data_IF_406631133633
#
_entry.id   IF_406631133633
#
_cell.length_a   1.000
_cell.length_b   1.000
_cell.length_c   1.000
_cell.angle_alpha   90.00
_cell.angle_beta   90.00
_cell.angle_gamma   90.00
#
_symmetry.space_group_name_H-M   'P 1'
#
loop_
_entity.id
_entity.type
_entity.pdbx_description
1 polymer ?
#
# COMPACT_ATOMS: atom_id res chain seq x y z
N UNK A 1 37.78 24.42 -2.33
CA UNK A 1 37.05 23.06 -2.49
C UNK A 1 35.44 23.01 -2.85
N UNK A 2 35.97 22.55 -4.02
CA UNK A 2 34.23 22.16 -5.04
C UNK A 2 34.15 20.81 -4.75
N UNK A 3 33.18 20.01 -4.46
CA UNK A 3 32.80 18.81 -4.57
C UNK A 3 31.39 18.80 -5.27
N UNK A 4 31.63 17.92 -6.47
CA UNK A 4 30.92 17.88 -7.91
C UNK A 4 29.97 16.52 -7.12
N UNK A 5 28.60 16.25 -7.70
CA UNK A 5 27.46 15.47 -7.07
C UNK A 5 28.18 14.13 -8.36
N UNK A 6 27.99 12.93 -7.43
CA UNK A 6 28.34 11.71 -7.71
C UNK A 6 26.89 11.00 -8.88
N UNK A 7 27.06 10.79 -9.95
CA UNK A 7 26.00 10.47 -10.74
C UNK A 7 25.81 8.92 -10.10
N UNK A 8 24.21 8.60 -9.95
CA UNK A 8 24.04 7.24 -9.78
C UNK A 8 23.97 6.30 -11.04
N UNK A 9 25.02 5.52 -10.82
CA UNK A 9 24.72 4.18 -12.00
C UNK A 9 24.18 3.51 -11.60
N UNK A 10 22.41 2.77 -12.77
CA UNK A 10 21.99 1.78 -12.29
C UNK A 10 22.60 1.24 -13.18
N UNK A 11 22.93 -0.82 -12.19
CA UNK A 11 23.54 -1.61 -12.85
C UNK A 11 22.45 -2.46 -14.41
N UNK A 12 23.30 -2.30 -15.53
CA UNK A 12 21.93 -3.27 -16.54
C UNK A 12 22.15 -4.27 -16.45
N UNK A 13 20.79 -5.21 -16.56
CA UNK A 13 20.52 -6.94 -16.35
C UNK A 13 21.34 -6.89 -17.82
N UNK A 14 22.44 -7.68 -17.48
CA UNK A 14 22.93 -8.66 -18.27
C UNK A 14 22.98 -9.82 -18.35
N UNK A 15 21.52 -10.60 -19.18
CA UNK A 15 21.93 -12.17 -19.89
C UNK A 15 22.22 -12.84 -19.03
N UNK A 16 21.23 -13.69 -18.78
CA UNK A 16 21.17 -15.46 -18.22
C UNK A 16 20.51 -15.91 -19.84
N UNK A 17 21.24 -16.33 -20.77
CA UNK A 17 20.53 -17.07 -22.48
C UNK A 17 20.83 -18.99 -21.84
N UNK A 18 19.89 -19.47 -21.39
CA UNK A 18 19.84 -20.65 -21.66
C UNK A 18 19.21 -21.33 -22.38
N UNK A 19 18.82 -21.70 -23.67
CA UNK A 19 18.09 -22.70 -24.44
C UNK A 19 17.06 -23.21 -24.45
N UNK A 20 16.08 -22.46 -25.37
CA UNK A 20 14.79 -23.00 -25.42
C UNK A 20 14.64 -23.33 -27.06
N UNK A 21 13.91 -24.37 -27.19
CA UNK A 21 14.03 -25.58 -28.36
C UNK A 21 13.09 -24.43 -29.59
N UNK A 22 13.94 -24.51 -31.12
CA UNK A 22 13.52 -23.89 -31.47
C UNK A 22 12.28 -23.92 -32.78
N UNK A 23 11.02 -24.50 -31.82
CA UNK A 23 9.77 -24.41 -32.29
C UNK A 23 8.69 -23.50 -32.11
N UNK A 24 9.01 -22.35 -31.80
CA UNK A 24 7.56 -21.13 -30.99
C UNK A 24 7.92 -20.27 -32.25
N UNK A 25 8.30 -20.07 -33.67
CA UNK A 25 8.73 -19.12 -34.22
C UNK A 25 7.53 -18.63 -35.32
N UNK A 26 6.72 -19.07 -34.69
CA UNK A 26 4.76 -18.00 -34.94
C UNK A 26 4.44 -17.74 -33.90
N UNK A 27 4.90 -16.70 -33.00
CA UNK A 27 4.35 -15.63 -32.00
C UNK A 27 3.63 -14.58 -32.49
N UNK A 28 2.45 -14.65 -32.92
CA UNK A 28 1.29 -14.04 -33.53
C UNK A 28 1.77 -12.36 -33.23
N UNK A 29 1.92 -12.01 -34.04
CA UNK A 29 2.33 -10.35 -34.00
C UNK A 29 1.33 -9.54 -33.41
N UNK A 30 0.27 -9.80 -33.44
CA UNK A 30 -1.17 -8.90 -33.18
C UNK A 30 -0.92 -9.36 -31.40
N UNK A 31 -0.40 -10.19 -30.67
CA UNK A 31 -0.56 -9.91 -29.21
C UNK A 31 0.03 -9.14 -28.72
N UNK A 32 0.55 -7.45 -29.16
CA UNK A 32 1.37 -7.01 -28.47
C UNK A 32 0.65 -6.04 -27.48
N UNK A 33 -1.02 -6.85 -27.61
CA UNK A 33 -1.85 -6.09 -26.95
C UNK A 33 -2.41 -6.31 -25.22
N UNK A 34 -1.94 -7.80 -25.76
CA UNK A 34 -2.29 -8.84 -23.95
C UNK A 34 -1.77 -8.15 -23.01
N UNK A 35 -1.54 -6.80 -22.38
CA UNK A 35 -1.07 -6.29 -21.16
C UNK A 35 -2.13 -6.96 -20.08
N UNK A 36 -1.63 -8.01 -18.94
CA UNK A 36 -1.83 -8.89 -17.90
C UNK A 36 -2.46 -7.58 -17.31
N UNK A 37 -3.57 -7.47 -16.86
CA UNK A 37 -4.34 -6.94 -16.08
C UNK A 37 -4.00 -7.26 -14.53
N UNK A 38 -3.06 -6.40 -13.67
CA UNK A 38 -3.19 -6.56 -12.20
C UNK A 38 -4.14 -6.34 -11.20
N UNK A 39 -5.25 -6.89 -10.64
CA UNK A 39 -5.99 -5.86 -9.51
C UNK A 39 -5.62 -7.15 -8.10
N UNK A 40 -5.43 -6.17 -7.53
CA UNK A 40 -5.64 -6.28 -5.77
C UNK A 40 -6.21 -7.84 -5.52
N UNK A 41 -6.17 -8.49 -4.78
CA UNK A 41 -6.26 -10.03 -3.89
C UNK A 41 -7.65 -9.11 -3.14
N UNK A 42 -6.99 -8.40 -2.46
CA UNK A 42 -8.29 -7.59 -1.23
C UNK A 42 -8.95 -6.04 -2.00
N UNK A 43 -10.30 -6.45 -1.69
CA UNK A 43 -11.14 -5.01 -1.89
C UNK A 43 -11.07 -4.42 -1.04
N UNK A 44 -10.76 -3.06 -1.75
CA UNK A 44 -10.33 -1.44 -0.78
C UNK A 44 -11.83 -0.61 -1.01
N UNK A 45 -12.10 -0.18 -0.27
CA UNK A 45 -12.55 1.45 -0.18
C UNK A 45 -11.64 2.67 -0.03
N UNK A 46 -11.44 3.81 -0.50
CA UNK A 46 -10.95 4.95 -0.28
C UNK A 46 -11.66 5.83 0.47
N UNK A 47 -11.51 6.61 1.35
CA UNK A 47 -12.12 8.12 1.93
C UNK A 47 -10.94 9.00 1.55
N UNK A 48 -11.91 9.97 1.28
CA UNK A 48 -10.77 11.18 1.24
C UNK A 48 -10.96 11.99 2.61
N UNK A 49 -10.07 12.20 4.09
CA UNK A 49 -10.32 13.01 5.15
C UNK A 49 -10.30 14.61 4.82
N UNK A 50 -10.58 15.28 5.60
CA UNK A 50 -10.84 16.86 5.80
C UNK A 50 -9.73 16.50 7.07
N UNK A 51 -8.72 17.54 7.55
CA UNK A 51 -8.24 17.68 8.85
C UNK A 51 -9.01 19.28 9.19
N UNK A 52 -9.45 19.04 10.03
CA UNK A 52 -10.09 20.32 10.74
C UNK A 52 -10.33 20.63 12.09
N UNK A 53 -9.42 21.74 12.63
CA UNK A 53 -9.06 21.57 13.82
C UNK A 53 -9.00 23.45 13.75
N UNK A 54 -9.24 23.55 14.62
CA UNK A 54 -9.34 24.87 15.17
C UNK A 54 -8.76 25.67 15.84
N UNK A 55 -7.37 25.11 16.32
CA UNK A 55 -6.34 25.45 16.55
C UNK A 55 -4.85 25.69 15.53
N UNK A 56 -4.46 24.48 14.79
CA UNK A 56 -3.26 24.62 13.62
C UNK A 56 -4.19 24.41 12.14
N UNK A 57 -3.36 25.00 11.30
CA UNK A 57 -3.18 25.00 9.95
C UNK A 57 -2.51 23.51 9.38
N UNK A 58 -2.72 22.94 8.46
CA UNK A 58 -2.12 21.24 7.82
C UNK A 58 -1.99 21.53 6.57
N UNK A 59 -1.09 21.26 6.48
CA UNK A 59 -0.23 21.00 5.12
C UNK A 59 0.15 19.51 4.75
N UNK A 60 -0.25 18.48 4.07
CA UNK A 60 -1.63 19.13 3.24
C UNK A 60 -2.98 18.82 4.58
N UNK A 61 -3.92 19.83 3.98
CA UNK A 61 -5.35 19.68 4.40
C UNK A 61 -5.99 18.81 4.45
N UNK A 62 -6.11 17.87 3.31
CA UNK A 62 -6.46 16.71 3.20
C UNK A 62 -5.45 15.21 2.99
N UNK A 63 -6.48 14.16 3.45
CA UNK A 63 -5.72 12.90 3.09
C UNK A 63 -6.33 12.07 2.59
N UNK A 64 -5.79 10.51 2.24
CA UNK A 64 -6.82 9.50 1.70
C UNK A 64 -6.31 8.43 3.03
N UNK A 65 -7.75 8.01 3.20
CA UNK A 65 -7.76 6.62 4.27
C UNK A 65 -8.04 5.72 3.05
N UNK A 66 -7.18 4.04 2.86
CA UNK A 66 -7.59 3.12 2.12
C UNK A 66 -7.86 2.19 3.25
N UNK A 67 -9.09 1.81 3.19
CA UNK A 67 -9.67 0.79 4.32
C UNK A 67 -10.16 -0.93 3.66
N UNK A 68 -10.04 -2.09 4.14
CA UNK A 68 -10.49 -3.42 3.45
C UNK A 68 -11.83 -3.16 3.64
N UNK A 69 -12.82 -3.66 2.67
CA UNK A 69 -14.44 -3.68 2.17
C UNK A 69 -14.80 -4.17 3.66
N UNK A 70 -14.22 -5.15 4.25
CA UNK A 70 -14.78 -5.91 5.32
C UNK A 70 -14.70 -5.28 6.87
N UNK A 71 -13.21 -4.27 6.66
CA UNK A 71 -12.90 -3.18 7.59
C UNK A 71 -14.10 -1.48 7.68
N UNK A 72 -14.32 -1.68 6.72
CA UNK A 72 -15.04 -0.04 6.41
C UNK A 72 -16.45 0.10 6.86
N UNK A 73 -17.03 -1.65 6.83
CA UNK A 73 -18.60 -1.61 7.26
C UNK A 73 -18.91 -1.71 9.17
N UNK A 74 -17.16 -1.49 10.10
CA UNK A 74 -17.87 -1.72 11.27
C UNK A 74 -17.43 -0.51 11.71
N UNK A 75 -18.30 -0.04 12.90
CA UNK A 75 -17.71 1.12 13.98
C UNK A 75 -16.61 0.46 14.51
N UNK A 76 -15.90 1.68 15.22
CA UNK A 76 -14.54 1.70 16.13
C UNK A 76 -14.56 0.46 16.82
N UNK A 77 -15.35 0.48 17.65
CA UNK A 77 -15.82 -1.01 18.45
C UNK A 77 -15.84 -1.95 17.96
N UNK A 78 -17.28 -2.65 16.79
CA UNK A 78 -17.22 -3.58 16.33
C UNK A 78 -16.02 -4.23 15.80
N UNK A 79 -14.48 -3.42 14.86
CA UNK A 79 -13.58 -3.55 14.56
C UNK A 79 -12.77 -4.46 15.26
N UNK A 80 -13.33 -4.40 16.64
CA UNK A 80 -12.27 -5.01 18.04
C UNK A 80 -12.75 -6.48 18.14
N UNK A 81 -14.47 -6.41 18.15
CA UNK A 81 -15.42 -7.37 18.07
C UNK A 81 -15.10 -9.22 16.99
N UNK A 82 -15.34 -8.36 15.79
CA UNK A 82 -15.83 -9.29 14.38
C UNK A 82 -14.89 -8.62 13.48
N UNK A 83 -13.64 -8.88 13.09
CA UNK A 83 -13.18 -8.35 11.72
C UNK A 83 -14.18 -9.54 10.55
N UNK A 84 -14.51 -8.61 9.93
CA UNK A 84 -15.33 -9.39 8.58
C UNK A 84 -14.14 -9.66 7.38
N UNK A 85 -13.80 -11.09 7.58
CA UNK A 85 -12.35 -11.20 7.07
C UNK A 85 -12.69 -11.63 5.62
N UNK A 86 -12.07 -10.96 4.78
CA UNK A 86 -12.52 -11.24 3.48
C UNK A 86 -11.23 -12.27 3.30
N UNK A 87 -11.72 -12.81 1.93
CA UNK A 87 -10.54 -13.77 1.86
C UNK A 87 -9.86 -13.57 0.45
N UNK A 88 -8.42 -13.65 0.09
CA UNK A 88 -8.10 -12.78 -0.87
C UNK A 88 -6.59 -13.97 -1.80
N UNK A 89 -7.11 -15.45 -1.79
CA UNK A 89 -6.57 -16.56 -2.45
C UNK A 89 -7.40 -18.10 -1.26
N UNK A 90 -6.88 -18.68 -1.86
CA UNK A 90 -7.50 -20.52 -1.79
C UNK A 90 -8.06 -20.33 0.30
N UNK A 91 -9.06 -20.67 0.19
CA UNK A 91 -9.82 -19.65 1.99
C UNK A 91 -9.37 -19.64 3.38
N UNK A 92 -7.83 -20.25 3.68
CA UNK A 92 -7.26 -19.88 4.43
C UNK A 92 -6.14 -18.94 4.54
N UNK A 93 -5.82 -17.80 3.35
CA UNK A 93 -5.72 -16.57 3.18
C UNK A 93 -6.50 -15.39 3.41
N UNK A 94 -5.89 -14.34 4.62
CA UNK A 94 -6.78 -13.27 4.34
C UNK A 94 -6.76 -11.58 4.50
N UNK A 95 -7.53 -11.04 4.07
CA UNK A 95 -6.98 -9.56 3.71
C UNK A 95 -6.54 -8.87 5.43
N UNK A 96 -5.71 -8.25 5.32
CA UNK A 96 -5.41 -7.39 6.76
C UNK A 96 -5.20 -5.88 6.35
N UNK A 97 -5.69 -5.06 7.02
CA UNK A 97 -5.65 -4.02 7.22
C UNK A 97 -4.13 -3.24 7.29
N UNK A 98 -3.42 -2.93 6.07
CA UNK A 98 -2.28 -1.84 5.91
C UNK A 98 -2.57 -0.53 6.90
N UNK A 99 -1.46 -0.17 8.08
CA UNK A 99 -1.14 0.93 8.65
C UNK A 99 -0.23 2.05 8.26
N UNK A 100 -0.07 2.89 7.82
CA UNK A 100 1.18 3.78 7.71
C UNK A 100 1.31 4.67 8.25
N UNK A 101 2.23 5.08 8.71
CA UNK A 101 2.72 6.36 9.48
C UNK A 101 2.66 7.13 8.34
N UNK A 102 1.85 8.60 8.24
CA UNK A 102 1.76 9.49 7.21
C UNK A 102 2.24 11.02 8.23
N UNK A 103 3.15 11.41 7.68
CA UNK A 103 3.81 13.09 8.13
C UNK A 103 3.36 14.39 7.25
N UNK A 104 2.91 15.19 8.16
CA UNK A 104 2.40 16.52 7.95
C UNK A 104 2.87 17.15 8.85
N UNK A 105 3.23 18.76 7.87
CA UNK A 105 3.36 19.71 8.87
C UNK A 105 1.79 20.82 9.82
N UNK A 106 1.79 21.08 10.48
CA UNK A 106 1.03 22.05 11.08
C UNK A 106 1.68 23.71 11.29
N UNK A 107 1.17 24.29 11.77
CA UNK A 107 1.02 25.46 12.46
C UNK A 107 -0.08 26.28 13.09
N UNK A 108 0.28 26.85 14.44
CA UNK A 108 -0.88 27.57 14.90
C UNK A 108 -1.72 28.71 14.35
N UNK A 109 -3.22 28.60 13.91
CA UNK A 109 -3.98 29.67 12.97
C UNK A 109 -3.62 30.76 13.61
N UNK A 110 -3.55 30.89 15.05
CA UNK A 110 -3.69 32.43 15.41
C UNK A 110 -1.97 33.30 15.79
N UNK A 111 -1.23 32.55 15.85
CA UNK A 111 0.66 32.49 15.93
C UNK A 111 0.74 33.46 14.81
N UNK A 112 1.42 35.08 14.80
CA UNK A 112 2.72 35.46 13.79
C UNK A 112 3.50 35.29 13.78
N UNK A 113 4.16 33.79 13.79
CA UNK A 113 5.10 32.75 13.72
C UNK A 113 4.69 31.86 12.53
N UNK A 114 5.67 32.40 11.55
CA UNK A 114 5.26 31.27 10.20
C UNK A 114 5.90 29.99 10.22
N UNK A 115 5.97 29.40 11.57
CA UNK A 115 6.56 28.37 12.20
C UNK A 115 5.99 27.31 11.85
N UNK A 116 6.38 26.22 10.68
CA UNK A 116 5.82 25.16 10.60
C UNK A 116 6.45 24.04 11.67
N UNK A 117 5.60 22.94 12.01
CA UNK A 117 6.09 21.54 13.09
C UNK A 117 5.96 20.48 12.74
N UNK A 118 6.56 19.57 12.76
CA UNK A 118 6.37 18.29 11.99
C UNK A 118 5.23 17.44 12.74
N UNK A 119 4.36 16.70 12.42
CA UNK A 119 3.40 16.21 12.68
C UNK A 119 3.33 15.06 12.06
N UNK A 120 2.79 13.69 13.08
CA UNK A 120 2.69 12.14 12.15
C UNK A 120 1.54 11.86 12.74
N UNK A 121 0.80 11.03 12.15
CA UNK A 121 -0.39 10.56 12.12
C UNK A 121 -0.19 9.08 11.86
N UNK A 122 -1.01 7.77 11.96
CA UNK A 122 -1.17 6.67 12.06
C UNK A 122 -2.44 6.17 11.00
N UNK A 123 -2.19 6.13 9.50
CA UNK A 123 -3.52 6.35 9.04
C UNK A 123 -3.73 4.60 7.97
N UNK A 124 -4.88 4.47 7.64
CA UNK A 124 -5.39 2.87 7.13
C UNK A 124 -4.66 3.59 5.38
N UNK A 125 -3.71 2.24 4.74
CA UNK A 125 -3.00 2.88 3.98
C UNK A 125 -3.49 2.00 3.26
N UNK A 126 -4.26 0.63 2.92
CA UNK A 126 -4.50 -0.48 2.23
C UNK A 126 -4.67 -1.69 3.04
N UNK A 127 -4.76 -2.60 1.63
CA UNK A 127 -4.54 -3.81 2.65
C UNK A 127 -4.17 -5.17 1.85
N UNK A 128 -3.51 -6.15 2.45
CA UNK A 128 -2.41 -6.62 2.24
C UNK A 128 -3.04 -8.23 2.41
N UNK A 129 -2.68 -9.41 1.50
CA UNK A 129 -2.89 -10.97 1.86
C UNK A 129 -2.33 -11.65 2.41
N UNK A 130 -2.62 -11.98 3.95
CA UNK A 130 -1.86 -12.89 4.46
C UNK A 130 -1.92 -13.85 4.91
N UNK A 131 -1.35 -15.05 5.73
CA UNK A 131 -1.38 -15.94 5.93
C UNK A 131 -1.74 -15.96 7.64
N UNK A 132 -2.05 -16.64 8.23
CA UNK A 132 -2.67 -16.12 9.88
C UNK A 132 -1.48 -16.89 10.37
N UNK A 133 -0.72 -17.29 10.62
CA UNK A 133 0.57 -18.37 11.54
C UNK A 133 -0.13 -18.21 12.90
N UNK A 134 -0.81 -17.04 13.82
CA UNK A 134 -0.60 -17.75 15.02
C UNK A 134 -2.21 -18.82 14.92
N UNK A 135 -3.30 -18.74 13.77
CA UNK A 135 -4.31 -20.08 13.26
C UNK A 135 -3.45 -21.22 13.24
N UNK A 136 -2.71 -21.00 11.99
CA UNK A 136 -2.18 -22.16 11.14
C UNK A 136 -1.58 -22.54 10.80
N UNK A 137 -0.17 -21.87 11.88
CA UNK A 137 0.67 -22.55 12.28
C UNK A 137 2.08 -21.70 11.19
N UNK A 138 3.17 -22.43 10.87
CA UNK A 138 3.72 -21.58 9.91
C UNK A 138 2.89 -22.31 8.33
N UNK A 139 3.70 -21.51 7.37
CA UNK A 139 3.38 -21.51 5.79
C UNK A 139 3.86 -22.66 5.22
N UNK A 140 5.10 -22.75 5.66
CA UNK A 140 6.24 -23.78 5.10
C UNK A 140 5.78 -25.56 5.44
N UNK A 141 4.53 -25.33 6.75
CA UNK A 141 4.29 -26.91 7.06
C UNK A 141 3.19 -27.27 6.06
N UNK A 142 2.55 -26.66 5.05
CA UNK A 142 1.51 -26.81 4.03
C UNK A 142 2.03 -26.60 2.35
N UNK A 143 3.45 -26.68 2.51
CA UNK A 143 3.94 -27.03 1.12
C UNK A 143 5.20 -27.67 0.84
#
# INVERSE_FOLDING_TARGET
>A
MSVRPKDIFYPSEEYYVENVPRNLQQLNRDNRNLRLDYRSLCETVSEKVEIKDQDYEYQPSQYYEVYCKGYSLLSEEERIIKPLEQKCIYPAFHCVQKIRRMSFVRRPWNSDSDCWESYTKDIASGCDCMWPVSNLGEISHHY
#
